data_IF_950735232504
#
_entry.id   IF_950735232504
#
_cell.length_a   1.000
_cell.length_b   1.000
_cell.length_c   1.000
_cell.angle_alpha   90.00
_cell.angle_beta   90.00
_cell.angle_gamma   90.00
#
_symmetry.space_group_name_H-M   'P 1'
#
loop_
_entity.id
_entity.type
_entity.pdbx_description
1 polymer ?
#
# COMPACT_ATOMS: atom_id res chain seq x y z
N UNK A 1 29.89 -2.31 50.87
CA UNK A 1 29.45 -1.01 49.83
C UNK A 1 29.64 -1.67 48.45
N UNK A 2 30.96 -1.72 47.84
CA UNK A 2 31.48 -2.32 46.61
C UNK A 2 31.04 -3.15 46.03
N UNK A 3 30.72 -4.70 46.83
CA UNK A 3 29.89 -5.77 46.34
C UNK A 3 28.60 -5.17 45.98
N UNK A 4 27.54 -4.49 46.80
CA UNK A 4 26.80 -4.43 46.48
C UNK A 4 25.75 -3.87 45.21
N UNK A 5 26.99 -2.90 44.19
CA UNK A 5 26.78 -1.80 43.58
C UNK A 5 26.94 -2.67 42.81
N UNK A 6 27.99 -3.68 42.47
CA UNK A 6 28.07 -4.67 40.91
C UNK A 6 27.10 -5.67 41.11
N UNK A 7 26.70 -6.17 41.48
CA UNK A 7 25.18 -6.72 41.94
C UNK A 7 24.00 -6.13 41.87
N UNK A 8 23.98 -4.94 41.43
CA UNK A 8 22.86 -4.05 41.36
C UNK A 8 23.01 -3.65 40.10
N UNK A 9 24.26 -3.34 39.40
CA UNK A 9 24.48 -3.08 37.88
C UNK A 9 24.03 -4.18 37.11
N UNK A 10 24.32 -5.45 37.27
CA UNK A 10 24.27 -6.72 36.80
C UNK A 10 22.70 -7.07 37.08
N UNK A 11 22.24 -6.89 38.00
CA UNK A 11 20.48 -7.14 37.92
C UNK A 11 19.86 -6.17 37.12
N UNK A 12 20.40 -5.03 37.11
CA UNK A 12 20.04 -3.56 36.09
C UNK A 12 19.93 -4.37 34.81
N UNK A 13 21.46 -5.29 34.40
CA UNK A 13 21.97 -5.51 32.80
C UNK A 13 20.46 -6.30 32.31
N UNK A 14 20.70 -7.09 33.40
CA UNK A 14 19.76 -8.81 33.31
C UNK A 14 18.23 -8.36 32.61
N UNK A 15 17.83 -6.74 33.96
CA UNK A 15 16.73 -6.75 33.72
C UNK A 15 16.28 -6.20 32.49
N UNK A 16 17.21 -5.40 31.73
CA UNK A 16 17.20 -4.83 30.55
C UNK A 16 17.41 -5.53 29.44
N UNK A 17 18.04 -6.51 29.75
CA UNK A 17 18.26 -7.79 28.73
C UNK A 17 16.70 -8.40 28.43
N UNK A 18 16.25 -8.96 29.38
CA UNK A 18 14.54 -9.17 29.77
C UNK A 18 13.98 -8.03 28.90
N UNK A 19 13.28 -7.38 29.00
CA UNK A 19 12.78 -6.11 28.51
C UNK A 19 13.43 -6.19 26.86
N UNK A 20 14.50 -6.41 26.38
CA UNK A 20 15.13 -6.33 25.27
C UNK A 20 14.93 -7.55 24.78
N UNK A 21 14.64 -8.70 25.47
CA UNK A 21 13.96 -9.88 24.76
C UNK A 21 12.46 -10.34 24.50
N UNK A 22 11.85 -9.13 25.83
CA UNK A 22 9.78 -9.76 25.35
C UNK A 22 9.70 -8.70 24.53
N UNK A 23 10.38 -7.16 23.98
CA UNK A 23 10.36 -6.27 23.15
C UNK A 23 10.69 -6.84 21.70
N UNK A 24 11.65 -8.00 21.82
CA UNK A 24 12.05 -8.35 20.46
C UNK A 24 11.25 -9.73 20.02
N UNK A 25 10.27 -10.23 20.79
CA UNK A 25 8.92 -10.77 20.11
C UNK A 25 8.04 -10.57 19.24
N UNK A 26 8.36 -9.38 18.67
CA UNK A 26 7.23 -8.22 18.09
C UNK A 26 8.17 -8.31 16.77
N UNK A 27 8.64 -9.54 16.28
CA UNK A 27 8.72 -9.30 14.65
C UNK A 27 8.60 -10.83 14.28
N UNK A 28 7.49 -11.56 13.72
CA UNK A 28 7.44 -12.75 13.24
C UNK A 28 5.64 -13.16 12.42
N UNK A 29 5.50 -12.92 11.53
CA UNK A 29 4.42 -13.91 10.53
C UNK A 29 3.18 -13.48 11.73
N UNK A 30 2.24 -12.95 11.31
CA UNK A 30 0.67 -12.75 11.09
C UNK A 30 0.48 -13.80 10.15
N UNK A 31 1.00 -14.77 9.71
CA UNK A 31 1.00 -15.90 9.13
C UNK A 31 0.26 -17.25 10.05
N UNK A 32 -0.69 -18.02 9.85
CA UNK A 32 -0.84 -19.19 9.51
C UNK A 32 -1.13 -19.75 11.15
N UNK A 33 -1.92 -19.20 12.27
CA UNK A 33 -2.50 -20.28 13.45
C UNK A 33 -4.08 -20.07 13.86
N UNK A 34 -4.83 -19.94 12.65
CA UNK A 34 -5.98 -19.82 12.93
C UNK A 34 -6.72 -20.62 12.33
N UNK A 35 -7.11 -21.89 12.47
CA UNK A 35 -7.87 -23.29 11.98
C UNK A 35 -8.77 -22.80 11.94
N UNK A 36 -9.36 -21.09 11.94
CA UNK A 36 -10.75 -21.45 11.40
C UNK A 36 -10.46 -19.95 9.55
N UNK A 37 -9.54 -20.44 9.27
CA UNK A 37 -9.27 -19.76 7.78
C UNK A 37 -9.32 -21.11 6.77
N UNK A 38 -9.59 -20.88 5.64
CA UNK A 38 -9.06 -21.53 4.21
C UNK A 38 -8.03 -21.30 3.68
N UNK A 39 -7.88 -22.42 3.35
CA UNK A 39 -6.43 -21.61 2.33
C UNK A 39 -6.75 -20.83 1.36
N UNK A 40 -5.31 -19.95 1.10
CA UNK A 40 -5.61 -18.67 0.41
C UNK A 40 -5.96 -19.35 -1.18
N UNK A 41 -6.62 -19.08 -1.73
CA UNK A 41 -7.08 -18.89 -2.85
C UNK A 41 -6.06 -18.91 -3.83
N UNK A 42 -6.21 -18.62 -5.38
CA UNK A 42 -5.21 -18.37 -6.65
C UNK A 42 -5.03 -17.12 -6.93
N UNK A 43 -4.05 -16.54 -7.09
CA UNK A 43 -3.87 -15.06 -7.49
C UNK A 43 -5.34 -14.66 -8.35
N UNK A 44 -5.82 -13.46 -8.07
CA UNK A 44 -6.30 -12.65 -10.00
C UNK A 44 -5.66 -12.50 -10.75
N UNK A 45 -5.96 -12.33 -11.72
CA UNK A 45 -5.18 -11.42 -12.91
C UNK A 45 -4.84 -10.36 -12.26
N UNK A 46 -3.65 -9.68 -12.92
CA UNK A 46 -3.21 -8.60 -12.32
C UNK A 46 -4.05 -7.24 -12.72
N UNK A 47 -4.24 -6.16 -12.26
CA UNK A 47 -4.88 -5.36 -12.53
C UNK A 47 -4.24 -4.47 -13.90
N UNK A 48 -2.94 -4.73 -14.52
CA UNK A 48 -2.20 -4.24 -15.36
C UNK A 48 -1.52 -5.31 -15.82
N UNK A 49 -1.07 -5.24 -17.58
CA UNK A 49 -0.09 -5.70 -18.25
C UNK A 49 1.46 -5.30 -18.21
N UNK A 50 1.51 -3.88 -17.46
CA UNK A 50 2.75 -3.68 -17.62
C UNK A 50 2.62 -2.48 -16.67
N UNK A 51 3.91 -1.48 -15.96
CA UNK A 51 4.04 -0.43 -15.69
C UNK A 51 3.87 -0.80 -14.22
N UNK A 52 3.52 -1.53 -13.23
CA UNK A 52 3.57 -2.39 -11.97
C UNK A 52 1.81 -2.33 -11.93
N UNK A 53 1.21 -3.36 -11.25
CA UNK A 53 -0.53 -3.87 -11.37
C UNK A 53 -0.45 -4.17 -10.14
N UNK A 54 -1.44 -5.01 -9.28
CA UNK A 54 -1.67 -5.11 -8.37
C UNK A 54 -2.53 -6.35 -8.57
N UNK A 55 -2.60 -7.45 -7.74
CA UNK A 55 -2.52 -8.83 -7.81
C UNK A 55 -3.52 -9.06 -6.67
N UNK A 56 -4.61 -9.68 -6.18
CA UNK A 56 -5.38 -10.17 -5.22
C UNK A 56 -5.70 -11.16 -4.83
N UNK A 57 -5.73 -12.13 -3.38
CA UNK A 57 -5.58 -13.45 -3.43
C UNK A 57 -6.75 -13.99 -2.19
N UNK A 58 -7.66 -14.38 -2.30
CA UNK A 58 -8.77 -14.29 -1.37
C UNK A 58 -8.41 -15.67 -0.56
N UNK A 59 -8.54 -14.98 0.93
CA UNK A 59 -8.97 -16.43 1.72
C UNK A 59 -10.76 -16.48 2.10
N UNK A 60 -11.28 -17.87 2.70
CA UNK A 60 -12.58 -17.61 3.09
C UNK A 60 -12.23 -18.18 5.10
N UNK A 61 -13.38 -17.29 5.57
CA UNK A 61 -13.65 -17.86 7.21
C UNK A 61 -14.33 -19.11 6.92
N UNK A 62 -13.67 -20.30 7.57
CA UNK A 62 -14.65 -21.66 7.87
C UNK A 62 -15.40 -21.90 8.76
N UNK A 63 -14.90 -20.30 9.48
CA UNK A 63 -15.50 -20.67 11.42
C UNK A 63 -16.48 -19.36 11.64
N UNK A 64 -16.86 -19.04 10.57
CA UNK A 64 -17.92 -18.02 10.27
C UNK A 64 -17.68 -16.57 10.81
N UNK A 65 -17.33 -16.51 11.80
CA UNK A 65 -17.50 -15.26 12.37
C UNK A 65 -16.08 -14.69 13.19
N UNK A 66 -15.17 -15.86 13.61
CA UNK A 66 -14.15 -15.88 14.62
C UNK A 66 -12.36 -15.34 13.84
N UNK A 67 -12.53 -15.20 12.35
CA UNK A 67 -11.30 -15.53 12.04
C UNK A 67 -10.88 -13.81 12.26
N UNK A 68 -9.37 -14.06 12.68
CA UNK A 68 -8.89 -12.52 12.92
C UNK A 68 -7.76 -12.41 11.70
N UNK A 69 -7.53 -11.73 11.06
CA UNK A 69 -6.75 -10.67 9.96
C UNK A 69 -7.88 -10.49 8.88
N UNK A 70 -7.07 -10.33 7.20
CA UNK A 70 -7.44 -9.87 7.16
C UNK A 70 -8.05 -11.05 5.70
N UNK A 71 -9.19 -10.86 4.70
CA UNK A 71 -9.45 -11.79 3.80
C UNK A 71 -8.91 -12.25 2.80
N UNK A 72 -7.88 -11.33 2.71
CA UNK A 72 -7.62 -10.58 1.17
C UNK A 72 -6.56 -9.88 1.61
N UNK A 73 -5.63 -10.35 0.48
CA UNK A 73 -4.32 -9.92 0.46
C UNK A 73 -3.69 -9.71 -1.16
N UNK A 74 -2.75 -8.79 -1.22
CA UNK A 74 -2.41 -8.09 -2.72
C UNK A 74 -0.57 -8.45 -2.45
N UNK A 75 -0.29 -8.56 -3.83
CA UNK A 75 1.28 -8.51 -4.35
C UNK A 75 1.11 -7.63 -5.87
N UNK A 76 2.46 -6.81 -5.99
CA UNK A 76 2.31 -6.20 -6.98
C UNK A 76 3.10 -7.36 -8.20
N UNK A 77 2.32 -7.21 -9.49
CA UNK A 77 2.46 -7.99 -10.69
C UNK A 77 2.83 -6.92 -11.87
N UNK A 78 3.30 -7.49 -12.97
CA UNK A 78 3.10 -6.52 -14.56
C UNK A 78 4.37 -5.82 -14.16
N UNK A 79 5.38 -6.22 -14.12
CA UNK A 79 6.56 -5.47 -13.73
C UNK A 79 7.25 -4.20 -15.02
N UNK A 80 7.31 -5.25 -16.00
CA UNK A 80 7.65 -4.66 -17.13
C UNK A 80 7.13 -3.33 -17.87
N UNK A 81 8.23 -2.63 -18.21
CA UNK A 81 7.71 -0.92 -18.08
C UNK A 81 6.78 -0.91 -19.50
N UNK A 82 5.61 0.10 -19.03
CA UNK A 82 4.80 0.20 -20.32
C UNK A 82 5.24 0.91 -21.28
N UNK A 83 5.13 1.21 -22.89
CA UNK A 83 5.50 1.81 -23.74
C UNK A 83 4.98 3.08 -23.69
N UNK A 84 5.55 4.04 -24.47
CA UNK A 84 5.41 5.53 -23.89
C UNK A 84 4.30 6.17 -23.95
N UNK A 85 3.62 5.50 -25.34
CA UNK A 85 2.31 5.57 -25.64
C UNK A 85 1.03 5.45 -24.47
N UNK A 86 1.33 4.43 -24.02
CA UNK A 86 0.20 3.94 -22.73
C UNK A 86 0.66 4.92 -21.48
N UNK A 87 -0.42 6.22 -21.70
CA UNK A 87 -0.45 7.59 -20.64
C UNK A 87 -0.66 6.78 -19.24
N UNK A 88 -0.84 8.03 -18.08
CA UNK A 88 -0.85 7.28 -16.50
C UNK A 88 -1.91 6.61 -16.77
N UNK A 89 -1.55 5.59 -15.62
CA UNK A 89 -2.88 4.25 -15.14
C UNK A 89 -4.08 5.52 -14.70
N UNK A 90 -3.94 6.09 -14.03
CA UNK A 90 -5.19 7.34 -13.38
C UNK A 90 -5.25 8.31 -14.66
N UNK A 91 -4.82 8.56 -15.39
CA UNK A 91 -5.59 9.60 -16.44
C UNK A 91 -6.36 8.82 -17.32
N UNK A 92 -6.12 6.93 -17.42
CA UNK A 92 -7.23 6.47 -18.42
C UNK A 92 -8.38 5.92 -17.58
N UNK A 93 -8.22 5.89 -15.90
CA UNK A 93 -9.33 5.83 -15.23
C UNK A 93 -10.60 7.44 -15.59
N UNK A 94 -10.03 8.34 -15.26
CA UNK A 94 -10.52 9.72 -16.18
C UNK A 94 -10.87 9.62 -17.40
N UNK A 95 -10.04 9.14 -18.40
CA UNK A 95 -10.64 9.49 -19.86
C UNK A 95 -11.81 8.16 -19.92
N UNK A 96 -11.90 7.19 -18.98
CA UNK A 96 -12.66 6.27 -19.63
C UNK A 96 -14.49 7.09 -19.05
N UNK A 97 -14.31 8.14 -18.52
CA UNK A 97 -15.42 8.67 -17.90
C UNK A 97 -15.62 9.76 -19.33
N UNK A 98 -15.19 10.29 -20.73
CA UNK A 98 -15.45 11.00 -21.17
C UNK A 98 -16.74 10.90 -22.15
N UNK A 99 -16.66 9.83 -22.46
CA UNK A 99 -18.23 9.47 -23.32
C UNK A 99 -19.37 9.12 -22.36
N UNK A 100 -19.33 9.61 -20.76
CA UNK A 100 -20.37 9.88 -19.95
C UNK A 100 -20.48 11.29 -19.27
N UNK A 101 -21.83 11.43 -19.63
CA UNK A 101 -22.39 12.90 -19.37
C UNK A 101 -22.79 12.93 -17.93
N UNK A 102 -21.36 14.17 -17.98
CA UNK A 102 -21.78 14.63 -16.39
C UNK A 102 -22.75 15.94 -16.64
N UNK A 103 -24.10 15.63 -15.50
CA UNK A 103 -24.65 16.96 -15.41
C UNK A 103 -24.99 17.53 -17.36
N UNK A 104 -25.71 16.85 -18.04
CA UNK A 104 -25.75 16.68 -19.46
C UNK A 104 -24.95 17.26 -20.17
N UNK A 105 -23.94 17.34 -20.10
CA UNK A 105 -22.59 17.60 -20.84
C UNK A 105 -21.46 16.36 -20.75
N UNK A 106 -20.91 16.19 -21.86
CA UNK A 106 -19.25 15.59 -22.11
C UNK A 106 -18.17 16.62 -21.46
N UNK A 107 -17.00 15.99 -21.12
CA UNK A 107 -15.75 16.46 -21.00
C UNK A 107 -14.94 15.95 -20.47
N UNK A 108 -13.40 16.29 -21.38
CA UNK A 108 -12.34 16.03 -21.13
C UNK A 108 -12.23 15.56 -19.75
N UNK A 109 -11.80 14.98 -19.45
CA UNK A 109 -11.45 14.79 -17.89
C UNK A 109 -9.82 14.33 -17.52
N UNK A 110 -8.86 14.98 -17.29
CA UNK A 110 -8.02 15.16 -16.82
C UNK A 110 -8.04 14.40 -14.92
N UNK A 111 -6.74 13.60 -14.62
CA UNK A 111 -6.73 13.45 -13.36
C UNK A 111 -5.73 14.48 -12.64
N UNK A 112 -6.68 14.34 -11.20
CA UNK A 112 -5.87 15.27 -9.97
C UNK A 112 -4.99 14.07 -9.37
N UNK A 113 -4.13 14.81 -8.89
CA UNK A 113 -2.60 13.90 -8.44
C UNK A 113 -2.93 15.19 -6.54
N UNK A 114 -2.02 13.94 -5.89
CA UNK A 114 -1.59 14.66 -4.72
C UNK A 114 -2.79 15.51 -3.36
N UNK A 115 -3.75 15.16 -3.63
CA UNK A 115 -4.81 14.86 -2.74
C UNK A 115 -4.47 14.49 -1.22
N UNK A 116 -4.70 15.48 -0.07
CA UNK A 116 -3.77 14.92 1.24
C UNK A 116 -4.92 14.49 2.17
N UNK A 117 -6.29 14.70 1.24
CA UNK A 117 -7.35 13.85 1.92
C UNK A 117 -7.66 12.79 1.16
N UNK A 118 -8.03 12.50 0.22
CA UNK A 118 -8.30 11.13 -0.34
C UNK A 118 -7.47 10.71 -1.78
N UNK A 119 -5.98 10.58 -1.46
CA UNK A 119 -5.14 10.64 -2.55
C UNK A 119 -5.56 9.00 -3.70
N UNK A 120 -6.50 8.05 -3.37
CA UNK A 120 -6.91 6.94 -4.02
C UNK A 120 -8.49 6.99 -4.33
N UNK A 121 -8.93 8.36 -3.99
CA UNK A 121 -10.16 8.92 -5.05
C UNK A 121 -10.07 9.08 -6.14
N UNK A 122 -10.53 8.81 -7.07
CA UNK A 122 -10.79 8.99 -8.16
C UNK A 122 -11.52 10.05 -8.94
N UNK A 123 -10.25 11.63 -8.26
CA UNK A 123 -10.83 12.88 -8.91
C UNK A 123 -10.16 13.31 -10.16
N UNK A 124 -10.98 13.57 -10.79
CA UNK A 124 -10.94 14.18 -12.23
C UNK A 124 -11.04 15.68 -12.44
N UNK A 125 -10.46 16.55 -13.14
CA UNK A 125 -10.74 17.88 -13.55
C UNK A 125 -11.60 18.21 -15.07
N UNK A 126 -12.06 18.63 -15.21
CA UNK A 126 -12.63 18.94 -16.76
C UNK A 126 -11.83 20.35 -17.51
N UNK A 127 -10.86 19.45 -18.55
CA UNK A 127 -9.57 20.44 -19.42
C UNK A 127 -10.33 21.62 -19.46
N UNK A 128 -9.20 22.38 -19.58
CA UNK A 128 -9.99 24.21 -19.68
C UNK A 128 -10.97 24.39 -18.85
N UNK A 129 -11.69 24.03 -17.84
CA UNK A 129 -12.69 24.55 -17.01
C UNK A 129 -11.83 24.24 -15.26
N UNK A 130 -12.73 24.93 -14.43
CA UNK A 130 -12.37 25.47 -13.04
C UNK A 130 -13.43 24.21 -12.54
N UNK A 131 -13.68 22.60 -12.99
CA UNK A 131 -14.47 21.80 -12.35
C UNK A 131 -13.99 20.53 -12.44
N UNK A 132 -14.32 20.04 -10.58
CA UNK A 132 -13.01 19.12 -10.39
C UNK A 132 -14.26 18.59 -9.47
N UNK A 133 -14.51 16.93 -9.99
CA UNK A 133 -15.39 16.09 -9.83
C UNK A 133 -14.83 14.73 -9.34
N UNK A 134 -15.11 14.40 -7.95
CA UNK A 134 -14.98 12.90 -7.98
C UNK A 134 -15.85 11.83 -8.34
N UNK A 135 -15.64 11.07 -9.58
CA UNK A 135 -15.59 10.42 -10.13
C UNK A 135 -15.96 8.63 -9.51
N UNK A 136 -14.94 8.44 -8.81
CA UNK A 136 -15.02 7.55 -8.33
C UNK A 136 -15.07 7.40 -6.88
N UNK A 137 -15.36 6.81 -5.51
CA UNK A 137 -14.51 6.83 -4.65
C UNK A 137 -13.23 6.02 -4.05
N UNK A 138 -12.98 5.55 -5.22
CA UNK A 138 -11.31 4.90 -5.27
C UNK A 138 -11.12 4.22 -6.87
N UNK A 139 -9.83 4.59 -6.78
CA UNK A 139 -8.63 4.40 -8.33
C UNK A 139 -9.06 2.65 -8.04
N UNK A 140 -8.71 2.52 -9.42
CA UNK A 140 -8.30 1.09 -9.52
C UNK A 140 -7.18 0.20 -8.57
N UNK A 141 -7.14 -0.59 -8.41
CA UNK A 141 -5.79 -1.29 -7.30
C UNK A 141 -4.42 -1.06 -8.35
N UNK A 142 -3.04 -0.85 -7.59
CA UNK A 142 -2.32 -0.72 -8.43
C UNK A 142 -1.82 0.65 -8.83
N UNK A 143 -3.32 1.66 -9.03
CA UNK A 143 -2.83 2.75 -9.33
C UNK A 143 -2.15 3.74 -8.21
N UNK A 144 -0.83 4.59 -8.85
CA UNK A 144 -0.36 5.46 -8.36
C UNK A 144 -0.87 6.53 -7.10
N UNK A 145 -0.47 7.10 -5.82
CA UNK A 145 -1.30 7.56 -5.22
C UNK A 145 -0.69 9.09 -5.65
N UNK A 146 0.64 9.71 -5.60
CA UNK A 146 1.01 10.71 -5.87
C UNK A 146 2.01 10.75 -6.67
N UNK A 147 2.36 11.82 -7.58
CA UNK A 147 3.37 11.85 -8.75
C UNK A 147 4.47 11.07 -8.39
N UNK A 148 4.91 11.77 -7.30
CA UNK A 148 6.23 11.41 -6.79
C UNK A 148 7.31 10.47 -6.09
N UNK A 149 6.04 9.69 -5.43
CA UNK A 149 5.95 8.16 -4.77
C UNK A 149 5.94 7.06 -5.71
N UNK A 150 6.27 6.11 -5.47
CA UNK A 150 6.11 4.36 -6.15
C UNK A 150 4.79 4.15 -5.23
N UNK A 151 4.05 4.66 -4.46
CA UNK A 151 3.09 4.21 -3.33
C UNK A 151 1.81 3.60 -4.53
N UNK A 152 0.97 3.14 -4.09
CA UNK A 152 -0.05 2.50 -4.84
C UNK A 152 -1.40 2.42 -3.66
N UNK A 153 -2.15 2.81 -4.79
CA UNK A 153 -3.29 2.40 -3.94
C UNK A 153 -4.20 1.09 -3.78
N UNK A 154 -4.46 0.46 -2.88
CA UNK A 154 -4.83 -0.88 -2.82
C UNK A 154 -6.31 -0.94 -1.79
N UNK A 155 -7.25 -1.29 -2.23
CA UNK A 155 -8.16 -1.34 -1.59
C UNK A 155 -8.75 0.25 -1.25
N UNK A 156 -8.77 1.43 -2.17
CA UNK A 156 -9.09 2.43 -1.14
C UNK A 156 -7.79 3.53 -0.42
N UNK A 157 -6.65 2.62 0.10
CA UNK A 157 -5.87 3.28 1.31
C UNK A 157 -4.70 3.11 -0.20
N UNK A 158 -4.13 4.78 0.46
CA UNK A 158 -2.13 4.51 0.16
C UNK A 158 -1.42 3.46 0.66
N UNK A 159 -0.95 2.68 -0.28
CA UNK A 159 -0.26 1.90 0.76
C UNK A 159 1.33 1.77 0.06
N UNK A 160 2.11 1.97 1.02
CA UNK A 160 3.81 2.15 0.60
C UNK A 160 4.50 0.97 -0.76
N UNK A 161 5.01 1.57 -2.16
CA UNK A 161 4.83 0.45 -2.58
C UNK A 161 6.54 -0.14 -2.30
N UNK A 162 6.34 -1.63 -1.51
CA UNK A 162 7.43 -1.76 -0.92
C UNK A 162 8.90 -2.42 -1.91
N UNK A 163 8.44 -1.91 -3.58
CA UNK A 163 9.61 -1.57 -4.43
C UNK A 163 11.04 -1.55 -4.43
N UNK A 164 11.45 -1.86 -2.49
CA UNK A 164 12.59 -1.51 -2.41
C UNK A 164 12.69 -1.95 -0.83
N UNK A 165 12.79 -2.93 -0.71
CA UNK A 165 13.59 -3.69 0.54
C UNK A 165 14.98 -4.16 -0.32
N UNK A 166 15.46 -3.60 -1.03
CA UNK A 166 17.00 -4.03 -1.29
C UNK A 166 17.84 -3.05 -1.77
N UNK A 167 17.32 -1.65 -1.68
CA UNK A 167 18.75 -0.52 -1.77
C UNK A 167 17.99 0.91 -1.42
N UNK A 168 17.56 0.76 -0.27
CA UNK A 168 17.42 2.22 0.14
C UNK A 168 18.33 2.54 1.58
N UNK A 169 19.96 2.19 1.61
CA UNK A 169 20.32 2.98 2.56
C UNK A 169 20.37 4.40 1.75
N UNK A 170 19.91 5.52 1.98
CA UNK A 170 20.42 6.93 1.90
C UNK A 170 19.91 7.95 3.18
N UNK A 171 20.31 6.83 4.40
CA UNK A 171 20.09 7.51 5.96
C UNK A 171 21.37 7.08 6.18
N UNK A 172 22.71 6.67 5.82
CA UNK A 172 23.95 6.97 6.45
C UNK A 172 25.21 8.05 5.84
N UNK A 173 24.66 8.84 5.16
CA UNK A 173 26.21 9.85 5.17
C UNK A 173 25.95 10.97 6.01
N UNK A 174 26.64 10.91 7.22
CA UNK A 174 26.53 11.81 8.38
C UNK A 174 27.62 11.18 9.44
N UNK A 175 28.56 11.61 9.03
CA UNK A 175 29.44 11.68 9.85
C UNK A 175 30.76 10.11 10.35
N UNK A 176 31.51 9.84 9.61
CA UNK A 176 32.75 9.17 9.67
C UNK A 176 33.66 9.23 8.46
N UNK A 177 34.71 10.72 8.85
CA UNK A 177 35.83 10.99 8.62
C UNK A 177 35.93 12.65 9.19
#
# INVERSE_FOLDING_TARGET
VWFLCRVLIMTVYLYIAVLWLKNSRITRSDEDKDGSWDAWGAWSDCSRTCGGGASYSLRRCLNGRNCEGRNIRYKTCSNNDCPSDVGDFRAQQCSAYNDVKYQGHFYEWIPVYNDPTAPCALKCQALGKNLIVELAPKVLDGTRCNIESLDMCISGICQVSSRCKSKCNLLFITLCI
#
